data_IF_756083337955
#
_entry.id   IF_756083337955
#
_cell.length_a   1.000
_cell.length_b   1.000
_cell.length_c   1.000
_cell.angle_alpha   90.00
_cell.angle_beta   90.00
_cell.angle_gamma   90.00
#
_symmetry.space_group_name_H-M   'P 1'
#
loop_
_entity.id
_entity.type
_entity.pdbx_description
1 polymer ?
#
# COMPACT_ATOMS: atom_id res chain seq x y z
N UNK A 1 17.93 8.99 13.51
CA UNK A 1 19.24 8.23 12.50
C UNK A 1 18.05 7.21 12.28
N UNK A 2 17.34 7.13 10.90
CA UNK A 2 16.68 6.97 10.28
C UNK A 2 17.21 5.17 10.35
N UNK A 3 16.94 4.05 10.23
CA UNK A 3 17.20 2.97 9.93
C UNK A 3 17.07 2.43 8.67
N UNK A 4 18.35 2.33 8.14
CA UNK A 4 17.94 1.97 6.45
C UNK A 4 17.23 0.36 6.50
N UNK A 5 17.58 -0.50 7.13
CA UNK A 5 17.17 -1.57 7.54
C UNK A 5 15.66 -1.77 7.85
N UNK A 6 14.63 -2.09 6.58
CA UNK A 6 13.35 -2.77 7.11
C UNK A 6 13.04 -3.52 7.94
N UNK A 7 11.46 -2.77 9.07
CA UNK A 7 11.25 -3.34 10.76
C UNK A 7 11.25 -4.79 10.58
N UNK A 8 11.47 -5.47 11.41
CA UNK A 8 11.19 -6.85 11.92
C UNK A 8 9.87 -7.23 11.10
N UNK A 9 9.85 -8.38 10.70
CA UNK A 9 7.84 -9.00 10.42
C UNK A 9 7.49 -8.54 9.46
N UNK A 10 8.51 -7.93 8.57
CA UNK A 10 7.92 -6.67 7.06
C UNK A 10 7.51 -8.42 6.26
N UNK A 11 6.60 -8.50 5.66
CA UNK A 11 6.49 -9.33 4.36
C UNK A 11 7.02 -9.08 3.33
N UNK A 12 6.85 -9.69 2.01
CA UNK A 12 7.64 -9.12 0.69
C UNK A 12 7.03 -7.62 -0.05
N UNK A 13 5.70 -7.81 0.09
CA UNK A 13 5.30 -6.49 -0.23
C UNK A 13 5.92 -4.95 0.62
N UNK A 14 5.60 -4.97 1.82
CA UNK A 14 5.99 -4.00 2.91
C UNK A 14 7.32 -3.97 2.75
N UNK A 15 8.30 -4.73 2.26
CA UNK A 15 10.08 -4.59 2.27
C UNK A 15 10.21 -4.58 0.97
N UNK A 16 9.24 -4.31 0.34
CA UNK A 16 9.46 -3.74 -1.16
C UNK A 16 9.04 -2.34 -1.37
N UNK A 17 8.22 -2.55 -0.46
CA UNK A 17 7.63 -0.55 -0.32
C UNK A 17 8.63 0.23 0.43
N UNK A 18 9.14 -0.01 1.87
CA UNK A 18 9.96 -0.09 2.63
C UNK A 18 11.24 1.21 1.87
N UNK A 19 11.81 -0.24 0.82
CA UNK A 19 12.95 -0.13 0.23
C UNK A 19 12.70 0.91 -0.86
N UNK A 20 12.16 1.11 -1.58
CA UNK A 20 11.95 2.01 -2.52
C UNK A 20 11.63 3.78 -1.94
N UNK A 21 10.58 3.88 -1.15
CA UNK A 21 10.57 5.07 0.00
C UNK A 21 12.06 5.18 0.33
N UNK A 22 12.83 4.43 1.08
CA UNK A 22 13.94 4.63 1.99
C UNK A 22 15.09 5.24 0.88
N UNK A 23 14.89 4.50 -0.24
CA UNK A 23 15.94 4.70 -1.30
C UNK A 23 15.56 6.14 -2.13
N UNK A 24 14.78 6.70 -2.16
CA UNK A 24 13.85 8.01 -2.69
C UNK A 24 14.22 9.22 -1.34
N UNK A 25 13.96 8.86 -0.25
CA UNK A 25 13.54 10.18 0.64
C UNK A 25 14.36 9.84 2.07
N UNK A 26 14.66 11.08 2.60
CA UNK A 26 15.43 11.15 3.83
C UNK A 26 13.91 11.86 4.03
N UNK A 27 13.30 10.55 5.43
CA UNK A 27 12.30 10.31 6.34
C UNK A 27 12.66 10.90 7.80
N UNK A 28 11.79 11.84 8.68
CA UNK A 28 11.62 12.07 9.86
C UNK A 28 11.05 10.70 10.56
N UNK A 29 11.02 10.93 11.99
CA UNK A 29 10.70 10.34 12.96
C UNK A 29 9.19 9.43 12.80
N UNK A 30 8.38 10.74 12.25
CA UNK A 30 7.17 10.57 12.07
C UNK A 30 6.87 9.84 10.85
N UNK A 31 7.45 10.10 10.06
CA UNK A 31 7.03 9.88 8.54
C UNK A 31 7.92 8.27 8.36
N UNK A 32 8.63 7.44 9.08
CA UNK A 32 9.22 6.58 9.36
C UNK A 32 8.19 5.66 10.06
N UNK A 33 7.32 5.93 10.65
CA UNK A 33 6.46 5.45 11.76
C UNK A 33 5.40 5.38 10.53
N UNK A 34 4.46 6.43 9.86
CA UNK A 34 3.59 6.38 8.77
C UNK A 34 4.29 5.47 7.84
N UNK A 35 5.32 4.97 7.15
CA UNK A 35 6.08 3.71 6.59
C UNK A 35 5.71 2.98 7.04
N UNK A 36 5.90 2.75 8.22
CA UNK A 36 6.35 1.09 8.63
C UNK A 36 4.27 0.55 9.24
N UNK A 37 3.56 1.67 9.40
CA UNK A 37 2.05 0.89 9.01
C UNK A 37 1.78 0.87 7.84
N UNK A 38 2.33 1.79 6.11
CA UNK A 38 1.64 1.60 5.45
C UNK A 38 2.29 0.11 4.87
N UNK A 39 3.45 -0.22 5.15
CA UNK A 39 4.60 -1.75 5.16
C UNK A 39 3.65 -2.78 5.32
N UNK A 40 2.97 -2.50 7.13
CA UNK A 40 2.46 -3.65 6.83
C UNK A 40 0.88 -3.47 6.48
N UNK A 41 0.32 -2.85 6.24
CA UNK A 41 -1.00 -3.13 5.63
C UNK A 41 -0.80 -3.05 4.36
N UNK A 42 0.12 -2.99 3.50
CA UNK A 42 0.54 -3.63 1.97
C UNK A 42 1.21 -5.19 2.24
N UNK A 43 1.56 -5.58 3.19
CA UNK A 43 1.69 -6.95 3.58
C UNK A 43 -0.11 -7.80 3.77
N UNK A 44 -0.51 -7.33 4.17
CA UNK A 44 -2.00 -7.52 4.96
C UNK A 44 -2.95 -7.58 3.91
N UNK A 45 -3.03 -6.74 2.84
CA UNK A 45 -3.40 -6.85 1.29
C UNK A 45 -3.07 -7.77 0.76
N UNK A 46 -1.84 -7.58 0.23
CA UNK A 46 -1.57 -8.88 0.00
C UNK A 46 -1.65 -10.24 -0.12
N UNK A 47 -1.88 -10.42 1.16
CA UNK A 47 -2.05 -11.74 1.69
C UNK A 47 -3.96 -12.12 1.64
N UNK A 48 -4.59 -11.47 1.47
CA UNK A 48 -5.94 -11.08 1.12
C UNK A 48 -6.01 -10.91 -0.26
N UNK A 49 -5.49 -10.54 -0.81
CA UNK A 49 -5.34 -10.61 -2.72
C UNK A 49 -5.09 -12.46 -3.01
N UNK A 50 -4.19 -12.71 -2.02
CA UNK A 50 -3.88 -14.11 -2.00
C UNK A 50 -5.32 -15.15 -1.94
N UNK A 51 -5.62 -14.59 -1.10
CA UNK A 51 -6.98 -15.59 -0.15
C UNK A 51 -7.92 -15.11 -1.46
N UNK A 52 -8.76 -14.26 -1.47
CA UNK A 52 -9.24 -13.49 -2.73
C UNK A 52 -9.19 -14.46 -4.18
N UNK A 53 -8.04 -14.59 -4.66
CA UNK A 53 -7.65 -15.44 -5.73
C UNK A 53 -8.10 -17.01 -5.72
N UNK A 54 -7.59 -17.79 -4.67
CA UNK A 54 -7.74 -18.87 -4.28
C UNK A 54 -8.92 -19.00 -3.68
N UNK A 55 -9.85 -18.71 -3.05
CA UNK A 55 -11.35 -18.54 -2.39
C UNK A 55 -12.56 -18.19 -2.90
N UNK A 56 -13.89 -18.90 -3.23
CA UNK A 56 -14.94 -18.71 -3.64
C UNK A 56 -15.48 -17.32 -3.49
N UNK A 57 -16.23 -16.52 -5.09
CA UNK A 57 -16.87 -15.16 -4.67
C UNK A 57 -17.92 -15.18 -4.09
N UNK A 58 -18.38 -16.33 -3.81
CA UNK A 58 -19.39 -16.47 -3.20
C UNK A 58 -19.34 -17.66 -1.78
N UNK A 59 -19.38 -17.28 -0.56
CA UNK A 59 -19.68 -18.11 0.58
C UNK A 59 -21.06 -17.71 1.16
N UNK A 60 -21.60 -19.22 1.74
CA UNK A 60 -22.87 -19.45 2.62
C UNK A 60 -22.46 -18.30 3.37
N UNK A 61 -23.54 -17.40 3.88
CA UNK A 61 -23.43 -16.77 5.01
C UNK A 61 -23.87 -17.22 6.31
N UNK A 62 -24.09 -16.60 7.58
CA UNK A 62 -24.34 -17.70 8.90
C UNK A 62 -25.78 -17.99 8.78
N UNK A 63 -27.13 -17.45 7.83
CA UNK A 63 -27.90 -18.45 7.80
C UNK A 63 -28.45 -19.70 6.55
N UNK A 64 -27.04 -19.69 5.85
CA UNK A 64 -26.98 -20.38 4.84
C UNK A 64 -27.24 -19.72 3.63
N UNK A 65 -27.71 -18.35 3.25
CA UNK A 65 -27.68 -17.63 2.22
C UNK A 65 -26.65 -17.27 1.44
N UNK A 66 -26.47 -17.85 -0.03
CA UNK A 66 -25.42 -17.18 -0.66
C UNK A 66 -24.74 -15.54 -0.59
N UNK A 67 -24.32 -15.35 -0.06
CA UNK A 67 -23.49 -14.01 -0.18
C UNK A 67 -21.77 -13.54 -0.68
N UNK A 68 -21.52 -13.06 -1.15
CA UNK A 68 -20.34 -12.33 -1.39
C UNK A 68 -19.13 -12.46 -0.16
N UNK A 69 -17.93 -13.03 -0.54
CA UNK A 69 -17.06 -13.55 0.21
C UNK A 69 -16.56 -11.88 1.23
N UNK A 70 -16.95 -11.63 2.65
CA UNK A 70 -16.16 -10.80 3.18
C UNK A 70 -14.61 -10.25 3.28
N UNK A 71 -13.77 -11.49 2.24
CA UNK A 71 -12.59 -10.94 2.53
C UNK A 71 -12.46 -10.07 0.89
N UNK A 72 -13.93 -9.40 0.34
CA UNK A 72 -13.83 -8.44 -0.60
C UNK A 72 -14.26 -7.19 0.09
N UNK A 73 -14.61 -7.10 0.86
CA UNK A 73 -14.40 -6.11 1.97
C UNK A 73 -13.39 -5.55 2.41
N UNK A 74 -12.98 -6.27 3.29
CA UNK A 74 -11.86 -6.06 3.73
C UNK A 74 -10.54 -5.69 2.85
N UNK A 75 -10.20 -6.48 1.63
CA UNK A 75 -8.99 -5.95 1.02
C UNK A 75 -9.69 -4.67 0.41
N UNK A 76 -10.90 -3.85 0.30
CA UNK A 76 -11.20 -2.88 -0.44
C UNK A 76 -11.28 -1.75 1.04
N UNK A 77 -11.55 -1.83 2.00
CA UNK A 77 -10.49 -1.49 3.41
C UNK A 77 -9.45 -1.00 3.81
N UNK A 78 -8.53 -2.15 3.52
CA UNK A 78 -7.00 -2.02 3.34
C UNK A 78 -6.43 -1.31 2.55
N UNK A 79 -7.33 -1.25 0.90
CA UNK A 79 -6.79 0.02 0.07
C UNK A 79 -6.88 0.85 0.22
N UNK A 80 -7.75 1.14 1.11
CA UNK A 80 -8.31 2.71 1.71
C UNK A 80 -7.43 3.36 2.81
N UNK A 81 -7.02 2.25 3.34
CA UNK A 81 -5.93 2.58 4.94
C UNK A 81 -4.47 2.79 4.05
N UNK A 82 -4.43 1.91 3.11
CA UNK A 82 -2.74 1.80 2.59
C UNK A 82 -2.60 3.70 1.43
N UNK A 83 -4.38 3.56 1.04
CA UNK A 83 -4.20 5.09 0.34
C UNK A 83 -3.81 6.47 1.22
N UNK A 84 -4.69 6.04 2.28
CA UNK A 84 -4.30 7.10 3.42
C UNK A 84 -2.93 7.31 3.87
N UNK A 85 -2.46 6.26 4.12
CA UNK A 85 -1.47 6.84 4.81
C UNK A 85 -0.06 6.88 4.40
N UNK A 86 -0.05 6.80 2.64
CA UNK A 86 1.05 7.02 1.77
C UNK A 86 0.51 8.28 1.28
N UNK A 87 -1.19 8.95 1.73
CA UNK A 87 -1.15 10.22 1.21
C UNK A 87 -0.81 11.42 2.11
N UNK A 88 -0.87 10.63 3.91
CA UNK A 88 -0.13 11.24 4.70
C UNK A 88 1.22 11.33 5.00
N UNK A 89 2.05 10.37 4.61
CA UNK A 89 3.56 10.29 4.46
C UNK A 89 3.52 11.77 3.28
N UNK A 90 3.14 11.81 2.47
CA UNK A 90 3.09 13.66 1.79
C UNK A 90 4.31 13.61 0.89
N UNK A 91 5.42 12.31 0.70
CA UNK A 91 6.11 12.78 0.16
C UNK A 91 6.46 13.53 -1.39
N UNK A 92 7.17 14.45 -1.38
CA UNK A 92 7.51 15.42 -2.77
C UNK A 92 7.51 13.59 -3.79
N UNK A 93 6.79 14.47 -5.10
CA UNK A 93 7.01 13.78 -6.36
C UNK A 93 8.37 14.40 -7.30
N UNK A 94 8.57 13.32 -7.84
CA UNK A 94 10.37 13.71 -8.34
C UNK A 94 9.76 14.95 -9.58
N UNK A 95 8.81 15.76 -10.11
CA UNK A 95 8.39 16.65 -11.17
C UNK A 95 7.99 17.86 -10.02
N UNK A 96 8.44 17.95 -8.52
CA UNK A 96 7.73 18.85 -7.90
C UNK A 96 8.46 20.03 -8.18
N UNK A 97 7.74 20.73 -8.68
CA UNK A 97 8.26 22.17 -8.98
C UNK A 97 8.32 23.06 -7.90
N UNK A 98 8.71 24.57 -8.13
CA UNK A 98 8.84 24.76 -6.89
C UNK A 98 7.88 25.81 -6.43
N UNK A 99 7.04 25.61 -5.97
CA UNK A 99 5.62 26.22 -6.19
C UNK A 99 4.57 25.48 -5.39
N UNK A 100 4.55 24.31 -5.69
CA UNK A 100 3.21 23.25 -5.43
C UNK A 100 2.43 23.40 -4.30
N UNK A 101 1.68 23.77 -4.00
CA UNK A 101 1.25 23.54 -2.25
C UNK A 101 0.98 22.06 -1.77
N UNK A 102 1.14 21.93 -0.23
CA UNK A 102 1.48 20.64 0.30
C UNK A 102 0.16 19.15 -0.43
N UNK A 103 -0.66 20.05 -0.83
CA UNK A 103 -2.26 19.07 -0.70
C UNK A 103 -1.61 18.86 -2.72
N UNK A 104 -1.43 19.50 -3.63
CA UNK A 104 -0.74 19.72 -5.09
C UNK A 104 0.24 18.58 -5.20
N UNK A 105 1.19 18.31 -4.22
CA UNK A 105 2.29 17.33 -3.76
C UNK A 105 1.63 15.93 -3.54
N UNK A 106 1.08 15.96 -2.40
CA UNK A 106 0.21 14.53 -2.34
C UNK A 106 -0.63 14.22 -3.23
N UNK A 107 -1.79 14.92 -4.17
CA UNK A 107 -2.60 14.79 -4.84
C UNK A 107 -1.53 14.06 -5.98
N UNK A 108 -0.50 14.39 -6.29
CA UNK A 108 0.38 13.56 -7.20
C UNK A 108 0.81 12.53 -7.29
N UNK A 109 1.91 12.33 -6.23
CA UNK A 109 2.35 11.20 -5.28
C UNK A 109 1.78 9.96 -5.16
N UNK A 110 -0.02 10.33 -4.69
CA UNK A 110 -0.47 9.28 -4.42
C UNK A 110 -0.82 8.42 -5.68
N UNK A 111 -0.88 9.03 -7.70
CA UNK A 111 -0.90 9.08 -8.65
C UNK A 111 -0.14 8.15 -9.06
N UNK A 112 1.08 8.53 -8.70
CA UNK A 112 1.87 8.10 -9.07
C UNK A 112 2.22 6.77 -8.32
N UNK A 113 2.19 6.50 -7.19
CA UNK A 113 2.35 5.25 -6.46
C UNK A 113 1.39 3.62 -6.96
N UNK A 114 0.27 4.66 -6.87
CA UNK A 114 -0.73 3.76 -7.51
C UNK A 114 -0.59 3.44 -9.11
N UNK A 115 0.22 3.83 -9.95
CA UNK A 115 0.50 3.21 -11.11
C UNK A 115 1.80 2.36 -11.19
N UNK A 116 2.35 2.59 -10.52
CA UNK A 116 3.80 1.93 -9.81
C UNK A 116 3.62 0.56 -9.46
N UNK A 117 2.46 0.26 -8.43
CA UNK A 117 2.23 -1.21 -8.01
C UNK A 117 1.10 -2.10 -8.65
N UNK A 118 0.19 -1.30 -9.91
CA UNK A 118 -0.66 -1.65 -10.64
C UNK A 118 0.46 -2.21 -11.64
N UNK A 119 1.86 -1.66 -11.97
CA UNK A 119 2.63 -2.30 -13.68
C UNK A 119 3.67 -3.47 -12.54
N UNK A 120 3.74 -3.77 -11.25
CA UNK A 120 4.46 -4.60 -10.41
C UNK A 120 3.16 -5.84 -10.66
N UNK A 121 1.93 -6.13 -11.08
CA UNK A 121 1.31 -7.27 -10.70
C UNK A 121 0.91 -7.58 -12.10
N UNK A 122 1.51 -7.15 -13.41
CA UNK A 122 1.45 -7.57 -14.53
C UNK A 122 2.79 -8.36 -15.09
N UNK A 123 3.65 -8.34 -14.77
CA UNK A 123 4.55 -8.96 -15.57
C UNK A 123 4.93 -10.52 -14.89
N UNK A 124 4.31 -11.17 -15.61
CA UNK A 124 4.37 -13.00 -15.18
C UNK A 124 3.40 -13.57 -16.17
N UNK A 125 4.13 -13.68 -17.66
CA UNK A 125 3.92 -14.39 -18.52
C UNK A 125 4.69 -14.09 -19.87
N UNK A 126 5.68 -14.75 -20.22
CA UNK A 126 6.74 -15.21 -21.11
C UNK A 126 6.96 -16.30 -21.10
#
# INVERSE_FOLDING_TARGET
MATDRPPRGLGPAGRRLWREIQSGYELDADECALLVEACRTADELQALHEAIGAGPVVVPGSRGQPKVSPLFAEARAHRLALARLLAELALPGEDQEEGDTPAQARARHAAQVRWALARGAGGGAA
#
